data_IF_671432654666
#
_entry.id   IF_671432654666
#
_cell.length_a   1.000
_cell.length_b   1.000
_cell.length_c   1.000
_cell.angle_alpha   90.00
_cell.angle_beta   90.00
_cell.angle_gamma   90.00
#
_symmetry.space_group_name_H-M   'P 1'
#
loop_
_entity.id
_entity.type
_entity.pdbx_description
1 polymer ?
#
# COMPACT_ATOMS: atom_id res chain seq x y z
N UNK A 1 -24.27 -4.75 -18.57
CA UNK A 1 -22.79 -4.26 -18.64
C UNK A 1 -22.57 -4.06 -16.95
N UNK A 2 -23.72 -3.60 -16.11
CA UNK A 2 -23.83 -3.69 -14.95
C UNK A 2 -23.75 -4.81 -13.91
N UNK A 3 -23.93 -5.95 -14.46
CA UNK A 3 -24.31 -7.10 -13.97
C UNK A 3 -22.68 -8.10 -13.00
N UNK A 4 -21.99 -8.20 -13.98
CA UNK A 4 -20.67 -8.79 -13.95
C UNK A 4 -19.79 -8.03 -12.41
N UNK A 5 -19.25 -6.60 -11.92
CA UNK A 5 -18.51 -6.23 -11.08
C UNK A 5 -18.93 -6.64 -9.74
N UNK A 6 -20.72 -6.74 -10.00
CA UNK A 6 -21.38 -7.43 -8.56
C UNK A 6 -21.27 -8.97 -8.28
N UNK A 7 -20.17 -9.96 -9.08
CA UNK A 7 -20.55 -11.21 -8.78
C UNK A 7 -19.51 -11.21 -7.89
N UNK A 8 -19.73 -12.81 -6.80
CA UNK A 8 -19.02 -13.36 -5.92
C UNK A 8 -17.59 -13.57 -6.25
N UNK A 9 -17.98 -14.29 -7.17
CA UNK A 9 -16.24 -14.76 -8.12
C UNK A 9 -15.73 -13.73 -8.22
N UNK A 10 -14.34 -13.92 -7.90
CA UNK A 10 -13.12 -12.75 -7.92
C UNK A 10 -12.46 -13.30 -9.34
N UNK A 11 -12.55 -14.48 -9.87
CA UNK A 11 -11.88 -14.95 -11.67
C UNK A 11 -13.06 -14.17 -12.59
N UNK A 12 -14.19 -14.03 -12.46
CA UNK A 12 -15.49 -13.37 -13.18
C UNK A 12 -14.82 -11.81 -12.98
N UNK A 13 -14.71 -11.36 -11.99
CA UNK A 13 -14.43 -9.56 -11.76
C UNK A 13 -12.97 -9.12 -12.26
N UNK A 14 -12.43 -10.43 -11.67
CA UNK A 14 -11.18 -9.96 -13.11
C UNK A 14 -11.14 -9.90 -14.43
N UNK A 15 -11.72 -11.01 -14.99
CA UNK A 15 -12.57 -11.16 -16.30
C UNK A 15 -12.70 -9.52 -16.93
N UNK A 16 -14.06 -9.43 -16.06
CA UNK A 16 -14.28 -7.99 -16.07
C UNK A 16 -13.55 -7.07 -16.29
N UNK A 17 -12.84 -7.05 -15.27
CA UNK A 17 -11.76 -5.84 -14.68
C UNK A 17 -11.14 -5.83 -15.98
N UNK A 18 -10.25 -6.65 -16.59
CA UNK A 18 -9.54 -6.81 -17.80
C UNK A 18 -10.22 -6.68 -18.89
N UNK A 19 -11.08 -6.66 -19.27
CA UNK A 19 -12.06 -6.37 -20.52
C UNK A 19 -12.70 -5.03 -19.96
N UNK A 20 -12.43 -4.60 -18.88
CA UNK A 20 -12.53 -2.16 -18.88
C UNK A 20 -11.09 -2.27 -18.45
N UNK A 21 -10.04 -2.54 -18.09
CA UNK A 21 -8.78 -1.72 -18.10
C UNK A 21 -8.89 -1.55 -17.04
N UNK A 22 -9.15 -1.95 -15.71
CA UNK A 22 -8.79 -1.45 -14.25
C UNK A 22 -8.42 -2.90 -13.78
N UNK A 23 -7.21 -2.56 -12.81
CA UNK A 23 -6.59 -3.55 -11.95
C UNK A 23 -7.38 -4.10 -10.79
N UNK A 24 -6.97 -5.51 -10.95
CA UNK A 24 -7.69 -6.20 -9.75
C UNK A 24 -6.82 -6.21 -7.98
N UNK A 25 -6.96 -6.02 -7.31
CA UNK A 25 -6.32 -6.41 -6.09
C UNK A 25 -6.46 -7.72 -5.37
N UNK A 26 -5.81 -8.28 -4.53
CA UNK A 26 -6.15 -9.68 -3.99
C UNK A 26 -6.82 -8.83 -2.70
N UNK A 27 -8.02 -9.96 -2.34
CA UNK A 27 -8.97 -8.71 -1.31
C UNK A 27 -8.79 -9.47 0.38
N UNK A 28 -8.08 -10.30 0.41
CA UNK A 28 -8.26 -10.60 2.04
C UNK A 28 -6.83 -10.02 2.78
N UNK A 29 -6.28 -9.39 2.07
CA UNK A 29 -5.36 -8.06 2.94
C UNK A 29 -3.92 -8.64 3.77
N UNK A 30 -4.27 -9.83 2.99
CA UNK A 30 -2.57 -10.59 3.85
C UNK A 30 -1.47 -10.07 4.27
N UNK A 31 -0.93 -9.46 2.77
CA UNK A 31 0.20 -8.40 2.83
C UNK A 31 0.44 -7.43 3.63
N UNK A 32 -0.69 -6.86 3.11
CA UNK A 32 -0.85 -5.65 4.11
C UNK A 32 -1.25 -5.96 5.99
N UNK A 33 -1.55 -6.97 6.01
CA UNK A 33 -1.40 -7.30 7.39
C UNK A 33 -0.45 -7.81 8.04
N UNK A 34 0.61 -8.38 7.57
CA UNK A 34 1.67 -8.86 7.18
C UNK A 34 3.02 -8.07 7.97
N UNK A 35 2.70 -6.50 6.69
CA UNK A 35 3.42 -5.65 6.95
C UNK A 35 2.81 -5.01 8.22
N UNK A 36 1.77 -4.83 8.59
CA UNK A 36 1.21 -3.96 9.48
C UNK A 36 1.82 -4.92 10.95
N UNK A 37 1.55 -6.22 11.23
CA UNK A 37 2.19 -7.10 12.10
C UNK A 37 3.75 -7.21 12.29
N UNK A 38 4.24 -6.55 11.52
CA UNK A 38 5.90 -6.61 11.26
C UNK A 38 6.64 -5.27 11.72
N UNK A 39 5.81 -4.08 11.41
CA UNK A 39 6.01 -2.62 11.83
C UNK A 39 5.74 -2.17 13.13
N UNK A 40 4.67 -3.68 14.23
CA UNK A 40 4.88 -3.67 15.39
C UNK A 40 5.84 -4.26 15.97
N UNK A 41 6.71 -4.92 15.42
CA UNK A 41 8.58 -5.29 15.54
C UNK A 41 9.59 -4.77 16.01
N UNK A 42 10.35 -5.12 16.58
CA UNK A 42 11.38 -3.97 17.14
C UNK A 42 12.32 -3.78 15.48
N UNK A 43 12.33 -5.03 14.94
CA UNK A 43 12.55 -4.75 13.10
C UNK A 43 12.26 -4.23 12.46
N UNK A 44 10.94 -4.07 12.34
CA UNK A 44 9.85 -3.33 11.75
C UNK A 44 9.24 -2.30 12.11
N UNK A 45 9.94 -1.53 13.56
CA UNK A 45 9.42 -0.29 13.71
C UNK A 45 10.24 1.07 12.98
N UNK A 46 10.90 0.99 12.64
CA UNK A 46 11.50 2.06 11.74
C UNK A 46 10.31 2.27 10.45
N UNK A 47 9.32 1.62 10.04
CA UNK A 47 8.76 2.07 9.40
C UNK A 47 7.30 3.22 9.97
N UNK A 48 7.61 3.28 11.54
CA UNK A 48 7.10 4.35 12.08
C UNK A 48 8.07 5.83 11.79
N UNK A 49 9.68 5.60 11.49
CA UNK A 49 9.97 7.31 11.10
C UNK A 49 10.33 7.41 9.86
N UNK A 50 9.75 6.05 8.88
CA UNK A 50 9.08 6.81 7.12
C UNK A 50 7.58 6.87 7.17
N UNK A 51 6.32 6.82 8.15
CA UNK A 51 4.98 7.23 7.66
C UNK A 51 5.00 8.16 8.99
N UNK A 52 5.57 8.54 10.02
CA UNK A 52 5.11 9.64 10.80
C UNK A 52 4.80 10.52 10.18
N UNK A 53 4.02 11.40 10.42
CA UNK A 53 2.97 12.83 10.00
C UNK A 53 2.90 13.24 8.54
N UNK A 54 3.18 12.06 7.84
CA UNK A 54 3.11 11.80 6.08
C UNK A 54 1.48 11.72 5.59
N UNK A 55 1.25 12.19 4.58
CA UNK A 55 0.03 11.47 4.36
C UNK A 55 -0.08 10.50 3.30
N UNK A 56 -0.44 8.98 4.09
CA UNK A 56 -0.21 7.68 3.70
C UNK A 56 -1.61 7.38 2.76
N UNK A 57 -1.39 7.09 1.40
CA UNK A 57 -2.05 6.44 0.36
C UNK A 57 -2.01 5.17 -0.29
N UNK A 58 -2.89 4.31 0.19
CA UNK A 58 -2.90 2.54 -0.07
C UNK A 58 -3.85 2.78 -1.55
N UNK A 59 -2.92 1.91 -2.17
CA UNK A 59 -3.44 1.87 -3.55
C UNK A 59 -4.03 0.17 -3.96
N UNK A 60 -5.15 -0.14 -3.98
CA UNK A 60 -5.61 -1.25 -4.12
C UNK A 60 -5.82 -1.84 -2.69
N UNK A 61 -6.01 -0.92 -1.84
CA UNK A 61 -6.55 -1.28 -0.52
C UNK A 61 -7.27 -2.70 -0.05
N UNK A 62 -8.20 -2.99 -1.25
CA UNK A 62 -8.90 -4.06 -1.02
C UNK A 62 -10.14 -3.77 0.73
N UNK A 63 -10.91 -5.40 0.97
CA UNK A 63 -11.31 -4.64 1.89
C UNK A 63 -11.12 -4.71 3.27
N UNK A 64 -9.41 -5.11 4.09
CA UNK A 64 -9.45 -5.32 4.80
C UNK A 64 -8.77 -3.96 5.68
N UNK A 65 -8.79 -3.52 7.02
CA UNK A 65 -8.57 -2.13 7.64
C UNK A 65 -7.07 -1.99 7.59
N UNK A 66 -6.47 -3.12 7.41
CA UNK A 66 -4.87 -3.10 7.66
C UNK A 66 -3.50 -2.20 7.30
N UNK A 67 -4.26 -1.65 6.33
CA UNK A 67 -3.29 -0.29 5.62
C UNK A 67 -3.60 0.84 6.96
N UNK A 68 -5.15 1.08 6.54
CA UNK A 68 -4.85 1.93 8.23
C UNK A 68 -4.70 2.15 9.47
N UNK A 69 -4.72 0.22 10.00
CA UNK A 69 -4.12 -0.03 11.01
C UNK A 69 -2.15 0.48 11.01
N UNK A 70 -1.63 0.58 9.89
CA UNK A 70 -0.60 0.58 9.75
C UNK A 70 0.00 2.03 10.10
N UNK A 71 -0.56 2.37 8.98
CA UNK A 71 -0.43 4.32 9.11
C UNK A 71 -1.06 4.31 10.32
N UNK A 72 -1.79 4.66 11.24
CA UNK A 72 -2.53 4.67 12.32
C UNK A 72 -1.23 4.16 13.51
N UNK A 73 -0.68 2.91 13.67
CA UNK A 73 0.27 2.77 14.52
C UNK A 73 2.03 3.13 14.21
N UNK A 74 1.88 3.76 12.97
CA UNK A 74 2.98 4.81 12.89
C UNK A 74 3.15 5.76 12.73
N UNK A 75 1.77 6.69 12.92
CA UNK A 75 1.50 8.02 13.78
C UNK A 75 1.54 8.73 11.98
N UNK A 76 1.07 8.42 11.29
CA UNK A 76 0.95 9.42 9.87
C UNK A 76 0.07 10.29 10.03
N UNK A 77 -0.03 11.51 9.59
CA UNK A 77 -1.16 12.37 9.30
C UNK A 77 -2.36 11.87 8.88
N UNK A 78 -2.71 11.11 8.10
CA UNK A 78 -3.91 11.10 7.53
C UNK A 78 -3.70 9.91 6.94
N UNK A 79 -4.52 9.21 6.24
CA UNK A 79 -5.06 7.98 5.55
C UNK A 79 -5.50 8.06 4.60
N UNK A 80 -5.50 7.44 3.37
CA UNK A 80 -6.18 7.48 2.22
C UNK A 80 -6.59 5.73 1.64
N UNK A 81 -7.65 5.12 1.76
CA UNK A 81 -7.62 3.60 1.16
C UNK A 81 -8.38 4.12 -0.56
N UNK A 82 -7.57 3.76 -1.59
CA UNK A 82 -7.84 3.74 -2.72
C UNK A 82 -8.07 2.54 -3.85
N UNK A 83 -9.89 2.37 -3.40
CA UNK A 83 -10.52 1.11 -3.68
C UNK A 83 -11.32 1.42 -4.97
N UNK A 84 -11.50 0.90 -5.93
CA UNK A 84 -12.71 1.07 -6.98
C UNK A 84 -13.88 -0.40 -7.09
N UNK A 85 -13.13 -1.10 -6.35
CA UNK A 85 -14.17 -2.58 -6.19
C UNK A 85 -14.87 -2.66 -4.79
N UNK A 86 -14.53 -2.47 -3.71
CA UNK A 86 -14.55 -2.88 -2.38
C UNK A 86 -14.80 -1.64 -1.42
N UNK A 87 -14.79 -0.58 -1.76
CA UNK A 87 -14.64 0.93 -1.05
C UNK A 87 -15.86 0.83 0.12
N UNK A 88 -16.60 0.35 -0.25
CA UNK A 88 -17.60 0.12 0.85
C UNK A 88 -17.58 -0.75 2.31
N UNK A 89 -16.99 -1.82 1.88
CA UNK A 89 -16.29 -3.26 2.71
C UNK A 89 -15.51 -2.75 3.35
N UNK A 90 -14.44 -1.56 2.71
CA UNK A 90 -13.24 -0.95 3.42
C UNK A 90 -13.46 -0.30 4.31
N UNK A 91 -14.36 1.05 3.99
CA UNK A 91 -14.93 1.62 5.09
C UNK A 91 -15.48 1.08 6.44
N UNK A 92 -16.21 -0.13 5.82
CA UNK A 92 -17.00 -0.64 6.77
C UNK A 92 -15.66 -1.32 8.22
N UNK A 93 -15.07 -2.22 7.50
CA UNK A 93 -13.91 -2.30 8.19
C UNK A 93 -12.72 -1.79 8.95
N UNK A 94 -12.54 -0.67 8.31
CA UNK A 94 -11.75 0.48 9.27
C UNK A 94 -12.46 0.87 10.23
N UNK A 95 -13.82 1.23 10.02
CA UNK A 95 -15.18 2.34 11.01
C UNK A 95 -15.13 0.43 12.28
N UNK A 96 -15.46 -0.61 11.82
CA UNK A 96 -15.49 -1.82 12.92
C UNK A 96 -14.14 -1.72 13.65
N UNK A 97 -12.90 -1.80 12.81
CA UNK A 97 -11.30 -1.66 13.53
C UNK A 97 -11.30 -0.85 14.81
N UNK A 98 -12.15 0.59 14.07
CA UNK A 98 -12.27 1.76 14.95
C UNK A 98 -12.76 1.39 16.89
N UNK A 99 -14.04 1.18 16.04
CA UNK A 99 -14.83 0.55 16.97
C UNK A 99 -14.61 -0.84 17.65
N UNK A 100 -13.81 -1.59 17.60
CA UNK A 100 -13.37 -2.40 18.24
C UNK A 100 -12.38 -2.22 19.17
N UNK A 101 -11.36 -1.16 18.70
CA UNK A 101 -10.12 -0.95 19.58
C UNK A 101 -10.44 0.42 20.32
N UNK A 102 -11.34 1.09 19.84
CA UNK A 102 -11.65 2.23 21.10
C UNK A 102 -9.98 3.31 20.95
N UNK A 103 -10.39 3.66 22.08
CA UNK A 103 -9.05 4.39 22.54
C UNK A 103 -7.97 3.95 22.41
N UNK A 104 -7.36 2.50 22.72
CA UNK A 104 -6.12 1.72 22.10
C UNK A 104 -5.94 1.97 20.78
N UNK A 105 -6.49 2.56 19.79
CA UNK A 105 -5.85 2.88 18.59
C UNK A 105 -6.08 4.52 18.53
N UNK A 106 -4.29 4.83 17.95
CA UNK A 106 -4.21 5.87 17.60
C UNK A 106 -4.61 6.55 16.63
N UNK A 107 -6.18 7.23 16.75
CA UNK A 107 -7.36 7.13 15.83
C UNK A 107 -6.40 8.55 14.69
N UNK A 108 -6.69 8.32 13.09
CA UNK A 108 -5.62 9.23 12.66
C UNK A 108 -6.81 9.69 11.61
N UNK A 109 -7.39 11.03 11.13
CA UNK A 109 -8.16 11.25 9.65
C UNK A 109 -8.12 10.34 8.60
N UNK A 110 -9.14 9.63 7.83
CA UNK A 110 -9.25 8.67 6.93
C UNK A 110 -9.94 8.86 6.42
N UNK A 111 -9.76 8.53 5.03
CA UNK A 111 -10.69 8.71 4.00
C UNK A 111 -10.55 7.48 2.85
N UNK A 112 -11.69 6.92 2.11
CA UNK A 112 -11.87 5.69 1.22
C UNK A 112 -12.53 6.49 0.02
N UNK A 113 -11.77 5.96 -1.47
CA UNK A 113 -11.57 7.01 -2.55
C UNK A 113 -12.54 5.95 -3.16
N UNK A 114 -13.52 5.62 -3.98
CA UNK A 114 -13.72 4.40 -4.87
C UNK A 114 -13.65 4.92 -6.14
N UNK A 115 -12.55 4.73 -6.57
CA UNK A 115 -11.82 5.56 -8.45
C UNK A 115 -10.44 4.86 -8.40
N UNK A 116 -10.26 4.72 -9.54
CA UNK A 116 -8.90 3.64 -9.88
C UNK A 116 -7.64 4.25 -9.56
N UNK A 117 -6.55 3.69 -9.02
CA UNK A 117 -5.84 4.38 -8.63
C UNK A 117 -4.93 4.97 -9.86
N UNK A 118 -4.87 4.95 -10.42
CA UNK A 118 -4.31 5.83 -12.07
C UNK A 118 -5.24 7.21 -11.74
N UNK A 119 -6.50 7.18 -11.76
CA UNK A 119 -7.12 8.20 -11.78
C UNK A 119 -7.32 9.25 -10.33
N UNK A 120 -6.96 8.26 -9.29
CA UNK A 120 -6.80 9.20 -8.20
C UNK A 120 -5.02 9.49 -8.23
N UNK A 121 -4.35 9.20 -8.67
CA UNK A 121 -2.91 9.74 -8.35
C UNK A 121 -2.87 10.79 -9.55
N UNK A 122 -3.77 11.05 -10.80
CA UNK A 122 -3.30 11.89 -11.75
C UNK A 122 -4.18 12.60 -11.16
N UNK A 123 -5.01 13.21 -9.84
CA UNK A 123 -5.56 14.46 -9.85
C UNK A 123 -4.82 14.68 -8.15
N UNK A 124 -3.68 14.03 -7.53
CA UNK A 124 -3.01 14.60 -6.49
C UNK A 124 -1.74 15.00 -6.97
N UNK A 125 -1.68 16.28 -6.36
CA UNK A 125 0.01 17.15 -6.41
C UNK A 125 0.76 16.57 -6.49
N UNK A 126 1.99 17.28 -7.03
CA UNK A 126 3.79 16.58 -6.89
C UNK A 126 3.93 16.80 -5.33
N UNK A 127 4.56 16.26 -5.31
CA UNK A 127 5.48 16.09 -3.87
C UNK A 127 5.02 15.84 -2.83
N UNK A 128 3.68 15.16 -2.72
CA UNK A 128 2.69 15.01 -1.79
C UNK A 128 2.18 13.77 -1.06
N UNK A 129 3.03 12.76 -1.28
CA UNK A 129 2.19 11.52 -0.95
C UNK A 129 3.45 10.42 -0.18
N UNK A 130 2.92 9.39 0.57
CA UNK A 130 3.69 8.62 1.10
C UNK A 130 2.80 7.70 0.42
N UNK A 131 3.01 6.96 -0.24
CA UNK A 131 2.48 5.59 -1.06
C UNK A 131 2.64 4.06 -0.64
N UNK A 132 1.82 3.08 -0.40
CA UNK A 132 1.72 1.85 0.10
C UNK A 132 0.76 1.01 -1.47
N UNK A 133 0.94 -0.01 -1.62
CA UNK A 133 0.53 -0.86 -2.32
C UNK A 133 1.11 -2.15 -1.88
N UNK A 134 0.19 -2.95 -1.59
CA UNK A 134 0.05 -5.15 -1.40
C UNK A 134 -0.42 -5.39 -2.18
N UNK A 135 0.02 -6.47 -2.73
CA UNK A 135 -0.80 -8.08 -3.57
C UNK A 135 -1.04 -7.02 -4.93
N UNK A 136 -0.48 -6.22 -5.59
CA UNK A 136 -0.42 -5.42 -6.80
C UNK A 136 0.33 -6.55 -7.80
N UNK A 137 -0.09 -7.35 -8.51
CA UNK A 137 1.01 -8.15 -9.43
C UNK A 137 0.35 -7.92 -11.13
N UNK A 138 1.34 -8.24 -11.99
CA UNK A 138 1.14 -7.78 -13.36
C UNK A 138 -0.26 -8.92 -13.84
N UNK A 139 -0.91 -9.59 -13.21
CA UNK A 139 -1.71 -10.70 -13.68
C UNK A 139 -3.21 -9.83 -13.11
N UNK A 140 -3.14 -9.22 -12.49
CA UNK A 140 -4.60 -8.33 -11.95
C UNK A 140 -4.43 -7.03 -12.61
N UNK A 141 -3.17 -6.05 -13.35
CA UNK A 141 -3.59 -5.02 -13.79
C UNK A 141 -3.43 -4.83 -15.46
N UNK A 142 -4.59 -3.86 -15.95
CA UNK A 142 -5.18 -3.88 -16.86
C UNK A 142 -4.11 -4.48 -18.64
N UNK A 143 -2.64 -3.93 -18.10
CA UNK A 143 -1.99 -4.27 -19.17
C UNK A 143 -0.62 -3.59 -18.92
N UNK A 144 0.62 -3.46 -19.64
CA UNK A 144 1.69 -3.00 -19.06
C UNK A 144 2.24 -1.34 -19.53
N UNK A 145 1.54 -0.76 -20.16
CA UNK A 145 0.62 0.74 -20.31
C UNK A 145 0.33 0.99 -19.40
N UNK A 146 -0.65 0.74 -18.84
CA UNK A 146 -1.49 1.17 -17.55
C UNK A 146 -0.71 0.89 -16.66
N UNK A 147 0.56 0.51 -16.21
CA UNK A 147 1.58 -0.20 -15.24
C UNK A 147 2.60 1.32 -15.27
N UNK A 148 3.01 1.30 -16.28
CA UNK A 148 3.89 2.50 -16.88
C UNK A 148 3.24 3.69 -16.23
N UNK A 149 1.68 3.93 -16.47
CA UNK A 149 1.38 5.16 -16.07
C UNK A 149 1.35 5.68 -14.61
N UNK A 150 1.06 3.92 -14.03
CA UNK A 150 1.07 4.30 -12.42
C UNK A 150 2.11 4.27 -11.87
N UNK A 151 3.19 3.51 -12.60
CA UNK A 151 5.06 4.23 -12.06
C UNK A 151 4.80 5.45 -12.56
N UNK A 152 5.01 6.21 -13.27
CA UNK A 152 5.26 7.63 -13.99
C UNK A 152 4.32 8.39 -12.78
N UNK A 153 3.28 8.41 -11.93
CA UNK A 153 2.51 9.00 -11.24
C UNK A 153 3.18 9.09 -10.01
N UNK A 154 3.37 7.07 -9.56
CA UNK A 154 4.59 7.13 -8.18
C UNK A 154 5.79 8.51 -8.35
N UNK A 155 5.97 8.03 -9.31
CA UNK A 155 7.80 9.64 -9.40
C UNK A 155 7.00 10.65 -9.12
N UNK A 156 6.19 11.04 -9.63
CA UNK A 156 5.58 12.62 -9.86
C UNK A 156 5.00 13.15 -8.16
N UNK A 157 4.42 11.79 -7.83
CA UNK A 157 3.72 12.33 -6.60
C UNK A 157 4.43 12.29 -5.35
N UNK A 158 5.22 11.31 -4.96
CA UNK A 158 5.82 11.12 -3.87
C UNK A 158 6.96 11.99 -3.07
N UNK A 159 6.52 12.80 -2.33
CA UNK A 159 7.10 13.60 -1.25
C UNK A 159 8.69 13.26 -1.51
N UNK A 160 9.51 14.24 -1.68
CA UNK A 160 11.31 13.83 -1.80
C UNK A 160 11.77 13.16 -0.98
N UNK A 161 11.63 12.98 0.34
CA UNK A 161 11.78 11.67 1.33
C UNK A 161 11.07 11.00 1.50
N UNK A 162 10.24 10.73 1.34
CA UNK A 162 8.90 9.68 1.56
C UNK A 162 9.53 8.64 0.18
N UNK A 163 8.50 7.67 0.34
CA UNK A 163 8.98 6.06 0.12
C UNK A 163 7.48 5.83 -0.76
N UNK A 164 7.85 4.91 -1.73
CA UNK A 164 6.66 4.15 -2.20
C UNK A 164 6.57 2.81 -1.62
N UNK A 165 5.59 2.44 -0.60
CA UNK A 165 6.13 1.28 0.06
C UNK A 165 5.80 -0.20 -0.94
N UNK A 166 5.80 -0.89 -1.58
CA UNK A 166 5.57 -2.29 -2.27
C UNK A 166 5.70 -3.40 -1.62
N UNK A 167 4.68 -4.37 -1.16
CA UNK A 167 4.96 -5.07 -0.24
C UNK A 167 4.00 -6.26 -1.86
N UNK A 168 5.14 -7.29 -2.19
CA UNK A 168 5.03 -7.89 -3.26
C UNK A 168 3.96 -7.67 -4.42
N UNK A 169 3.91 -6.16 -5.00
CA UNK A 169 3.56 -5.73 -5.65
C UNK A 169 4.44 -5.57 -6.72
N UNK A 170 4.12 -5.42 -7.67
CA UNK A 170 5.16 -5.86 -9.59
C UNK A 170 5.38 -4.18 -9.77
N UNK A 171 4.52 -3.45 -9.20
CA UNK A 171 4.99 -1.57 -9.62
C UNK A 171 6.21 -1.94 -9.42
N UNK A 172 7.19 -1.03 -9.99
CA UNK A 172 8.26 -0.97 -10.18
C UNK A 172 8.77 0.47 -10.97
N UNK A 173 8.45 1.98 -10.39
CA UNK A 173 8.81 3.00 -10.93
C UNK A 173 10.28 3.17 -11.28
N UNK A 174 10.97 3.06 -12.01
CA UNK A 174 12.55 2.95 -12.36
C UNK A 174 13.43 3.90 -12.30
N UNK A 175 12.43 5.11 -12.26
CA UNK A 175 12.71 6.40 -11.64
C UNK A 175 13.65 6.44 -10.24
N UNK A 176 13.18 5.44 -9.22
CA UNK A 176 13.22 5.73 -8.03
C UNK A 176 14.55 4.64 -7.73
N UNK A 177 15.16 5.03 -7.04
CA UNK A 177 16.61 3.62 -6.15
C UNK A 177 15.36 2.83 -5.29
N UNK A 178 15.67 2.08 -5.37
CA UNK A 178 14.78 0.76 -4.69
C UNK A 178 15.79 -0.33 -3.68
N UNK A 179 14.91 -0.55 -2.80
CA UNK A 179 15.71 -1.18 -1.55
C UNK A 179 14.78 -2.58 -0.90
N UNK A 180 15.26 -3.85 -0.97
CA UNK A 180 14.45 -5.17 -0.59
C UNK A 180 14.53 -5.55 0.52
N UNK A 181 13.86 -5.43 1.30
CA UNK A 181 13.99 -6.55 2.41
C UNK A 181 13.14 -7.63 2.86
N UNK A 182 13.30 -8.23 2.79
CA UNK A 182 12.83 -9.59 3.51
C UNK A 182 12.69 -10.12 4.76
N UNK A 183 11.40 -10.58 5.58
CA UNK A 183 11.22 -10.55 6.50
C UNK A 183 9.94 -11.69 7.00
N UNK A 184 10.02 -12.51 7.84
CA UNK A 184 9.57 -13.41 8.20
C UNK A 184 8.21 -13.12 8.67
N UNK A 185 7.00 -13.53 8.15
CA UNK A 185 5.48 -13.25 9.20
C UNK A 185 5.24 -13.47 10.42
N UNK A 186 5.02 -12.40 10.91
CA UNK A 186 4.78 -12.56 12.20
C UNK A 186 4.11 -13.33 13.12
N UNK A 187 2.83 -13.53 11.96
CA UNK A 187 1.84 -14.59 12.32
C UNK A 187 2.14 -15.56 11.83
N UNK A 188 3.00 -15.74 11.08
CA UNK A 188 3.62 -17.80 9.71
C UNK A 188 5.13 -17.36 10.48
N UNK A 189 5.89 -17.61 11.02
CA UNK A 189 7.08 -17.56 11.00
C UNK A 189 8.30 -18.28 9.81
N UNK A 190 7.53 -19.60 9.27
CA UNK A 190 7.57 -20.33 7.98
C UNK A 190 7.23 -19.46 6.58
N UNK A 191 7.01 -18.51 6.56
CA UNK A 191 6.34 -17.53 5.50
C UNK A 191 7.65 -16.33 5.39
N UNK A 192 8.33 -15.97 4.35
CA UNK A 192 9.16 -14.76 3.92
C UNK A 192 8.16 -13.92 2.93
N UNK A 193 8.03 -12.97 3.38
CA UNK A 193 7.09 -11.65 3.26
C UNK A 193 8.01 -10.60 2.55
N UNK A 194 8.02 -10.15 1.64
CA UNK A 194 8.65 -9.15 0.45
C UNK A 194 7.98 -7.46 0.64
N UNK A 195 9.27 -6.49 1.47
CA UNK A 195 8.98 -4.87 1.33
C UNK A 195 9.85 -4.74 0.35
N UNK A 196 9.86 -3.83 -0.13
CA UNK A 196 10.32 -3.24 -1.08
C UNK A 196 10.12 -1.30 -1.29
N UNK A 197 11.49 -0.84 -0.96
CA UNK A 197 11.10 0.80 -0.77
C UNK A 197 11.62 1.40 -2.25
N UNK A 198 10.92 1.85 -2.34
CA UNK A 198 11.42 2.78 -3.50
C UNK A 198 11.11 4.37 -3.41
N UNK A 199 11.93 5.38 -3.55
CA UNK A 199 12.63 6.43 -2.94
C UNK A 199 13.46 7.51 -3.66
N UNK A 200 13.52 8.41 -3.79
CA UNK A 200 14.34 9.37 -4.37
C UNK A 200 15.92 9.87 -3.25
N UNK A 201 16.44 10.69 -4.19
CA UNK A 201 17.84 10.49 -3.27
C UNK A 201 17.48 11.42 -1.90
N UNK A 202 16.81 12.39 -1.55
CA UNK A 202 16.67 12.66 -0.28
C UNK A 202 15.89 11.59 0.84
N UNK A 203 15.15 10.80 0.44
CA UNK A 203 14.67 10.37 0.94
C UNK A 203 16.04 8.99 1.86
N UNK A 204 16.81 8.69 0.80
CA UNK A 204 17.59 7.89 0.94
C UNK A 204 18.93 8.37 1.47
N UNK A 205 19.37 9.64 1.18
CA UNK A 205 20.15 10.32 2.51
C UNK A 205 19.72 10.41 3.90
N UNK A 206 18.15 10.38 4.02
CA UNK A 206 17.78 10.84 5.49
C UNK A 206 17.70 9.13 6.10
N UNK A 207 17.26 8.32 5.13
CA UNK A 207 16.91 6.99 5.83
C UNK A 207 17.72 5.99 5.40
N UNK A 208 18.52 6.03 4.36
CA UNK A 208 19.31 4.67 3.76
C UNK A 208 20.19 4.04 4.72
N UNK A 209 20.55 4.27 5.23
CA UNK A 209 21.71 4.31 6.35
C UNK A 209 20.83 3.02 7.40
N UNK A 210 19.75 3.39 7.76
CA UNK A 210 19.01 2.35 8.39
C UNK A 210 18.25 1.26 7.60
N UNK A 211 17.74 1.70 6.64
CA UNK A 211 17.55 0.27 5.55
C UNK A 211 18.36 -0.45 5.39
N UNK A 212 19.64 -0.11 5.04
CA UNK A 212 20.68 -0.62 4.40
C UNK A 212 21.15 -1.87 5.93
N UNK A 213 21.34 -1.28 6.78
CA UNK A 213 21.64 -2.04 8.02
C UNK A 213 20.14 -3.16 8.36
N UNK A 214 19.12 -2.98 8.04
CA UNK A 214 18.12 -3.84 8.01
C UNK A 214 18.37 -4.93 6.88
N UNK A 215 18.68 -4.62 5.97
CA UNK A 215 18.76 -5.53 4.68
C UNK A 215 20.60 -6.76 5.17
N UNK A 216 21.22 -5.71 5.56
CA UNK A 216 22.13 -6.70 6.09
C UNK A 216 21.96 -7.76 7.34
N UNK A 217 21.50 -7.48 8.36
CA UNK A 217 20.66 -7.89 9.28
C UNK A 217 19.55 -9.25 8.91
N UNK A 218 18.81 -8.96 7.83
CA UNK A 218 18.40 -10.24 7.46
C UNK A 218 19.09 -11.13 5.95
N UNK A 219 20.19 -10.82 6.03
CA UNK A 219 20.89 -12.03 5.16
C UNK A 219 21.58 -13.07 5.87
#
# INVERSE_FOLDING_TARGET
>A
MKSELNSRDWRERLSASRDLGTGFAAPGGEFTRALYEWALTDRGNFLKDILRDRRVVELGAGMMPHGYALAAACGAKNFVAVEPFYSDLQKNSVTGLIEERGENLNRIPYKVEAVDMLEYLQREPDELLCVLACGIEDCILPGLDYRKKVEGELCRVLEKDAFFLSSHSDLYPLDLKSMEINFPRPSNPRVLDRLRLHGGAEAYEKYGQKIEALVQAGG
#
